data_IF_890766958341
#
_entry.id   IF_890766958341
#
_cell.length_a   1.000
_cell.length_b   1.000
_cell.length_c   1.000
_cell.angle_alpha   90.00
_cell.angle_beta   90.00
_cell.angle_gamma   90.00
#
_symmetry.space_group_name_H-M   'P 1'
#
loop_
_entity.id
_entity.type
_entity.pdbx_description
1 polymer ?
#
# COMPACT_ATOMS: atom_id res chain seq x y z
N UNK A 1 -38.24 14.90 -7.15
CA UNK A 1 -37.28 14.25 -8.18
C UNK A 1 -35.82 14.26 -7.03
N UNK A 2 -35.54 13.70 -6.55
CA UNK A 2 -34.11 13.30 -5.51
C UNK A 2 -33.32 13.66 -6.82
N UNK A 3 -32.25 14.57 -6.46
CA UNK A 3 -31.44 14.90 -7.14
C UNK A 3 -30.12 13.10 -6.96
N UNK A 4 -30.27 12.65 -8.03
CA UNK A 4 -29.08 11.36 -7.93
C UNK A 4 -28.07 12.32 -7.83
N UNK A 5 -27.47 11.68 -6.54
CA UNK A 5 -26.05 12.50 -6.00
C UNK A 5 -25.04 11.15 -6.82
N UNK A 6 -24.11 12.35 -7.94
CA UNK A 6 -23.21 11.68 -8.21
C UNK A 6 -21.66 11.31 -7.01
N UNK A 7 -21.71 9.95 -7.57
CA UNK A 7 -20.64 9.84 -6.40
C UNK A 7 -18.72 9.97 -6.60
N UNK A 8 -18.15 9.79 -5.29
CA UNK A 8 -16.96 10.19 -5.04
C UNK A 8 -16.57 8.63 -5.52
N UNK A 9 -15.07 8.86 -6.63
CA UNK A 9 -14.13 7.71 -6.74
C UNK A 9 -13.10 7.88 -6.63
N UNK A 10 -13.00 6.49 -5.33
CA UNK A 10 -11.44 6.47 -5.55
C UNK A 10 -10.63 5.63 -6.10
N UNK A 11 -9.90 6.05 -6.77
CA UNK A 11 -9.36 4.60 -7.95
C UNK A 11 -8.21 4.08 -7.62
N UNK A 12 -7.69 2.91 -7.11
CA UNK A 12 -6.47 2.07 -6.60
C UNK A 12 -7.27 2.27 -4.67
N UNK A 13 -7.01 0.80 -4.98
CA UNK A 13 -7.66 0.17 -3.31
C UNK A 13 -6.41 -0.46 -2.38
N UNK A 14 -5.48 0.21 -2.44
CA UNK A 14 -4.23 -0.21 -1.91
C UNK A 14 -4.67 0.80 -0.80
N UNK A 15 -3.57 1.08 0.25
CA UNK A 15 -3.30 1.88 1.56
C UNK A 15 -4.09 3.49 1.45
N UNK A 16 -3.73 3.83 0.50
CA UNK A 16 -4.15 5.12 0.72
C UNK A 16 -5.46 5.55 -0.05
N UNK A 17 -5.68 4.71 -0.63
CA UNK A 17 -6.90 5.00 -1.64
C UNK A 17 -8.19 4.06 -0.62
N UNK A 18 -7.90 3.07 0.38
CA UNK A 18 -8.97 2.43 1.15
C UNK A 18 -8.81 3.13 2.20
N UNK A 19 -8.35 3.96 2.90
CA UNK A 19 -8.29 5.05 3.92
C UNK A 19 -8.55 6.40 3.31
N UNK A 20 -8.84 6.27 2.86
CA UNK A 20 -9.32 7.79 1.70
C UNK A 20 -10.52 7.38 1.75
N UNK A 21 -11.35 6.44 0.95
CA UNK A 21 -12.52 6.11 0.88
C UNK A 21 -13.41 5.83 2.07
N UNK A 22 -13.08 5.07 2.57
CA UNK A 22 -13.54 4.81 4.43
C UNK A 22 -13.74 6.53 5.20
N UNK A 23 -12.54 7.40 4.97
CA UNK A 23 -12.27 8.77 5.83
C UNK A 23 -13.65 9.57 5.28
N UNK A 24 -13.84 9.16 3.65
CA UNK A 24 -14.66 9.88 2.94
C UNK A 24 -16.19 9.31 3.20
N UNK A 25 -16.22 8.10 3.32
CA UNK A 25 -17.31 7.50 3.54
C UNK A 25 -18.33 8.10 4.97
N UNK A 26 -17.23 8.23 6.37
CA UNK A 26 -17.80 8.47 7.41
C UNK A 26 -17.81 9.93 7.28
N UNK A 27 -17.00 10.98 7.09
CA UNK A 27 -17.49 12.37 6.84
C UNK A 27 -18.33 12.69 6.08
N UNK A 28 -18.99 11.63 5.04
CA UNK A 28 -19.43 12.85 4.16
C UNK A 28 -20.76 11.42 3.55
N UNK A 29 -21.34 11.11 4.56
CA UNK A 29 -22.53 10.28 4.77
C UNK A 29 -23.62 9.89 3.90
N UNK A 30 -24.29 11.34 3.40
CA UNK A 30 -24.90 11.54 2.12
C UNK A 30 -24.17 11.28 0.84
N UNK A 31 -23.17 11.33 1.11
CA UNK A 31 -22.26 11.01 -0.65
C UNK A 31 -21.90 9.63 -1.22
N UNK A 32 -22.16 9.59 -2.25
CA UNK A 32 -21.77 7.76 -2.63
C UNK A 32 -20.15 7.84 -2.85
N UNK A 33 -19.53 6.99 -2.39
CA UNK A 33 -18.35 6.90 -2.26
C UNK A 33 -17.85 5.06 -3.02
N UNK A 34 -17.34 5.27 -4.38
CA UNK A 34 -17.26 3.76 -5.05
C UNK A 34 -15.18 4.15 -4.69
N UNK A 35 -14.58 2.65 -4.17
CA UNK A 35 -13.64 2.20 -4.39
C UNK A 35 -13.40 1.15 -5.43
N UNK A 36 -12.50 1.64 -6.47
CA UNK A 36 -12.23 0.69 -6.95
C UNK A 36 -10.67 0.02 -7.45
N UNK A 37 -11.10 -1.49 -7.13
CA UNK A 37 -9.65 -2.68 -7.48
C UNK A 37 -10.07 -3.23 -8.56
N UNK A 38 -9.21 -3.36 -9.61
CA UNK A 38 -9.16 -4.74 -10.40
C UNK A 38 -8.71 -6.12 -9.96
N UNK A 39 -7.58 -6.05 -8.84
CA UNK A 39 -7.05 -7.05 -8.40
C UNK A 39 -7.43 -8.18 -7.82
N UNK A 40 -9.14 -7.69 -6.97
CA UNK A 40 -9.70 -8.43 -6.57
C UNK A 40 -9.26 -8.65 -5.22
N UNK A 41 -8.30 -7.63 -4.83
CA UNK A 41 -8.08 -7.72 -2.92
C UNK A 41 -8.36 -6.29 -2.71
N UNK A 42 -9.00 -5.72 -2.01
CA UNK A 42 -8.82 -4.31 -1.81
C UNK A 42 -8.03 -4.22 -0.49
N UNK A 43 -7.36 -3.19 0.28
CA UNK A 43 -6.83 -2.86 1.37
C UNK A 43 -5.47 -3.00 0.79
N UNK A 44 -4.30 -3.74 1.47
CA UNK A 44 -2.73 -4.03 1.13
C UNK A 44 -2.45 -3.47 0.22
N UNK A 45 -2.96 -3.44 -0.78
CA UNK A 45 -1.82 -3.07 -1.78
C UNK A 45 -0.70 -3.57 -2.28
N UNK A 46 0.03 -3.33 -2.97
CA UNK A 46 1.39 -3.79 -3.27
C UNK A 46 2.40 -3.65 -1.62
N UNK A 47 2.29 -2.80 -0.90
CA UNK A 47 3.08 -2.96 0.23
C UNK A 47 3.11 -3.37 1.73
N UNK A 48 2.24 -4.04 1.36
CA UNK A 48 2.00 -4.59 2.22
C UNK A 48 1.05 -6.53 2.00
N UNK A 49 0.74 -6.61 1.10
CA UNK A 49 0.27 -7.66 0.59
C UNK A 49 1.28 -8.68 0.51
N UNK A 50 2.67 -8.49 1.22
CA UNK A 50 4.06 -9.44 0.92
C UNK A 50 4.14 -10.86 1.72
N UNK A 51 4.04 -11.91 1.71
CA UNK A 51 4.01 -13.12 2.26
C UNK A 51 5.09 -13.33 3.01
N UNK A 52 6.32 -12.33 2.53
CA UNK A 52 7.36 -12.47 3.74
C UNK A 52 7.04 -12.13 5.16
N UNK A 53 7.26 -13.06 6.29
CA UNK A 53 6.96 -12.99 7.39
C UNK A 53 7.96 -11.66 8.15
N UNK A 54 9.40 -11.49 7.42
CA UNK A 54 10.26 -10.88 7.74
C UNK A 54 10.38 -9.31 7.38
N UNK A 55 9.55 -9.46 6.68
CA UNK A 55 9.52 -7.85 6.33
C UNK A 55 8.80 -7.32 7.23
N UNK A 56 9.62 -6.28 7.63
CA UNK A 56 8.39 -5.24 8.97
C UNK A 56 8.62 -3.94 8.87
N UNK A 57 7.40 -3.33 8.86
CA UNK A 57 7.11 -1.88 9.21
C UNK A 57 8.58 -1.34 9.42
N UNK A 58 8.30 -0.24 9.24
CA UNK A 58 9.21 1.22 9.00
C UNK A 58 9.12 1.87 10.03
N UNK A 59 8.19 1.66 11.14
CA UNK A 59 7.37 2.72 12.37
C UNK A 59 6.85 1.37 13.11
N UNK A 60 6.87 1.96 14.45
CA UNK A 60 6.42 0.83 15.56
C UNK A 60 4.94 1.19 15.37
N UNK A 61 4.61 0.10 15.64
CA UNK A 61 2.93 0.05 16.26
C UNK A 61 2.14 1.15 16.63
N UNK A 62 2.85 2.13 17.89
CA UNK A 62 2.19 2.88 18.17
C UNK A 62 1.97 4.54 17.17
N UNK A 63 2.62 4.06 15.84
CA UNK A 63 2.57 5.03 14.92
C UNK A 63 1.66 5.04 13.88
N UNK A 64 1.45 3.98 14.04
CA UNK A 64 0.96 2.71 12.13
C UNK A 64 -0.62 3.30 12.43
N UNK A 65 -1.16 3.82 13.40
CA UNK A 65 -3.24 4.17 13.20
C UNK A 65 -3.19 4.69 12.52
N UNK A 66 -4.81 4.33 11.39
CA UNK A 66 -5.06 5.17 10.29
C UNK A 66 -6.39 6.17 10.68
N UNK A 67 -6.62 5.69 12.07
CA UNK A 67 -7.22 7.02 12.67
C UNK A 67 -6.85 7.98 13.87
N UNK A 68 -6.91 9.11 13.20
CA UNK A 68 -6.71 10.13 14.36
C UNK A 68 -6.65 10.46 15.11
N UNK A 69 -7.84 10.07 15.58
CA UNK A 69 -8.97 10.17 16.87
C UNK A 69 -8.19 9.22 17.71
N UNK A 70 -8.10 7.79 17.22
CA UNK A 70 -7.51 6.66 17.67
C UNK A 70 -6.39 6.20 17.82
N UNK A 71 -5.10 6.87 18.29
CA UNK A 71 -4.17 6.82 17.81
C UNK A 71 -3.46 5.62 17.72
N UNK A 72 -3.70 4.32 19.09
CA UNK A 72 -3.47 3.06 19.20
C UNK A 72 -4.45 1.96 18.47
N UNK A 73 -4.71 2.47 17.65
CA UNK A 73 -6.47 1.57 16.76
C UNK A 73 -5.96 -0.03 16.17
N UNK A 74 -4.36 0.93 15.60
CA UNK A 74 -3.42 -0.31 15.48
C UNK A 74 -3.29 -1.21 16.02
N UNK A 75 -2.01 -0.39 17.17
CA UNK A 75 -1.81 -1.28 18.29
C UNK A 75 -3.13 -2.33 19.28
N UNK A 76 -3.69 -2.09 19.10
CA UNK A 76 -5.10 -2.60 19.90
C UNK A 76 -5.44 -3.78 19.08
N UNK A 77 -5.45 -3.54 17.35
CA UNK A 77 -5.77 -4.44 17.06
C UNK A 77 -4.78 -5.62 16.58
N UNK A 78 -3.09 -5.75 16.35
CA UNK A 78 -1.90 -6.09 16.92
C UNK A 78 -2.62 -7.22 17.97
N UNK A 79 -2.44 -6.29 19.29
CA UNK A 79 -2.49 -6.90 20.30
C UNK A 79 -3.57 -7.95 20.10
N UNK A 80 -4.87 -8.03 19.61
CA UNK A 80 -5.73 -9.33 19.58
C UNK A 80 -5.79 -9.88 18.57
N UNK A 81 -4.83 -9.94 17.62
CA UNK A 81 -4.50 -10.91 16.32
C UNK A 81 -3.35 -11.25 16.57
N UNK A 82 -2.21 -10.56 16.88
CA UNK A 82 -0.34 -11.37 16.64
C UNK A 82 -0.22 -11.61 18.06
N UNK A 83 -0.63 -11.15 19.37
CA UNK A 83 -0.27 -12.05 20.56
C UNK A 83 -0.50 -10.54 22.10
N UNK A 84 -0.20 -10.95 22.95
CA UNK A 84 -1.07 -9.71 23.87
C UNK A 84 0.60 -9.87 24.54
N UNK A 85 1.82 -10.59 23.58
CA UNK A 85 2.98 -9.71 23.73
C UNK A 85 3.43 -8.79 23.43
N UNK A 86 2.82 -8.04 22.29
CA UNK A 86 2.74 -7.22 21.71
C UNK A 86 3.04 -5.90 21.99
N UNK A 87 3.82 -4.77 22.15
CA UNK A 87 4.49 -3.39 22.28
C UNK A 87 3.83 -2.41 21.99
N UNK A 88 3.99 -1.33 21.92
CA UNK A 88 3.43 -0.12 21.17
C UNK A 88 4.83 0.71 20.36
N UNK A 89 5.65 0.05 20.76
CA UNK A 89 7.26 -0.05 20.24
C UNK A 89 7.94 -1.11 19.34
N UNK A 90 7.06 -2.02 19.29
CA UNK A 90 7.52 -2.94 18.17
C UNK A 90 7.27 -2.86 16.70
N UNK A 91 8.05 -2.94 15.90
CA UNK A 91 8.17 -3.27 14.59
C UNK A 91 7.10 -4.29 13.77
N UNK A 92 6.41 -4.53 13.65
CA UNK A 92 5.65 -5.62 13.39
C UNK A 92 5.78 -5.85 11.94
N UNK A 93 5.29 -7.29 11.51
CA UNK A 93 5.33 -7.69 10.27
C UNK A 93 4.35 -6.92 9.21
N UNK A 94 4.58 -6.75 8.13
CA UNK A 94 4.13 -6.09 6.99
C UNK A 94 2.64 -6.31 6.73
N UNK A 95 2.39 -7.94 7.10
CA UNK A 95 1.61 -8.43 6.27
C UNK A 95 0.49 -8.35 7.74
N UNK A 96 0.50 -8.35 9.01
CA UNK A 96 -0.35 -7.77 9.94
C UNK A 96 -0.84 -6.19 9.93
N UNK A 97 -0.11 -5.75 8.94
CA UNK A 97 -0.69 -4.40 8.61
C UNK A 97 -1.73 -4.40 7.20
N UNK A 98 -1.29 -4.93 6.82
CA UNK A 98 -2.16 -5.56 5.64
C UNK A 98 -3.60 -6.39 5.92
N UNK A 99 -3.81 -7.39 6.59
CA UNK A 99 -4.80 -7.67 7.25
C UNK A 99 -5.43 -6.19 8.26
N UNK A 100 -4.62 -5.89 8.44
CA UNK A 100 -5.87 -4.62 9.42
C UNK A 100 -6.19 -3.62 8.55
N UNK A 101 -5.58 -3.46 7.24
CA UNK A 101 -6.23 -2.46 6.82
C UNK A 101 -7.80 -3.10 6.44
N UNK A 102 -7.39 -4.40 5.54
CA UNK A 102 -8.66 -5.22 5.58
C UNK A 102 -9.83 -5.54 6.45
N UNK A 103 -9.23 -5.16 7.46
CA UNK A 103 -9.91 -5.53 9.11
C UNK A 103 -11.15 -3.88 8.68
N UNK A 104 -10.22 -2.95 8.44
CA UNK A 104 -10.63 -1.13 8.63
C UNK A 104 -11.92 -1.52 7.18
N UNK A 105 -11.25 -1.59 6.73
CA UNK A 105 -12.58 -1.69 5.36
C UNK A 105 -13.68 -2.86 5.55
N UNK A 106 -13.74 -3.61 5.95
CA UNK A 106 -14.64 -4.38 5.80
C UNK A 106 -15.97 -3.66 7.23
N UNK A 107 -15.04 -3.57 8.43
CA UNK A 107 -15.64 -2.53 8.86
C UNK A 107 -16.79 -1.36 8.51
N UNK A 108 -16.08 -0.07 8.04
CA UNK A 108 -16.55 0.47 7.13
C UNK A 108 -17.43 -0.01 5.91
N UNK A 109 -17.43 -1.26 5.34
CA UNK A 109 -18.71 -1.77 4.33
C UNK A 109 -19.70 -2.16 5.51
N UNK A 110 -19.61 -2.01 6.39
CA UNK A 110 -20.71 -2.31 7.29
C UNK A 110 -21.51 -1.38 7.98
N UNK A 111 -20.89 -0.45 8.68
CA UNK A 111 -21.18 1.20 9.17
C UNK A 111 -21.45 2.26 8.01
N UNK A 112 -21.24 1.91 6.52
CA UNK A 112 -21.36 3.13 6.06
C UNK A 112 -21.84 2.48 4.38
N UNK A 113 -22.98 2.67 4.33
CA UNK A 113 -23.95 2.26 3.37
C UNK A 113 -23.82 3.17 2.30
N UNK A 114 -23.12 3.93 2.73
CA UNK A 114 -22.77 4.43 1.20
C UNK A 114 -20.98 4.46 0.37
N UNK A 115 -20.64 3.35 1.24
CA UNK A 115 -19.35 3.03 0.74
C UNK A 115 -19.30 1.92 -0.07
N UNK A 116 -18.51 1.69 -1.50
CA UNK A 116 -18.98 0.66 -2.35
C UNK A 116 -17.30 0.03 -2.79
N UNK A 117 -17.00 -1.15 -2.73
CA UNK A 117 -16.19 -1.24 -3.71
C UNK A 117 -16.60 -1.54 -4.88
N UNK A 118 -15.83 -1.61 -5.90
CA UNK A 118 -15.99 -1.80 -7.63
C UNK A 118 -14.97 -2.37 -7.77
N UNK A 119 -14.97 -3.93 -8.01
CA UNK A 119 -13.54 -4.49 -8.34
C UNK A 119 -13.25 -4.16 -10.21
N UNK A 120 -14.03 -3.46 -11.22
CA UNK A 120 -13.81 -3.23 -12.21
C UNK A 120 -12.51 -2.16 -12.83
N UNK A 121 -11.67 -2.22 -13.76
CA UNK A 121 -10.14 -1.52 -13.72
C UNK A 121 -11.53 0.08 -14.25
N UNK A 122 -10.53 0.93 -13.81
CA UNK A 122 -10.94 2.23 -14.58
C UNK A 122 -9.87 2.51 -15.23
N UNK A 123 -10.11 2.66 -16.65
CA UNK A 123 -8.92 2.40 -17.91
C UNK A 123 -9.09 4.19 -18.66
N UNK A 124 -9.79 4.75 -18.30
CA UNK A 124 -9.78 6.47 -19.02
C UNK A 124 -10.43 7.21 -17.73
N UNK A 125 -10.01 8.40 -17.45
CA UNK A 125 -11.02 9.13 -17.04
C UNK A 125 -10.77 10.60 -17.79
N UNK A 126 -12.27 11.05 -18.44
CA UNK A 126 -12.06 12.12 -18.90
C UNK A 126 -12.64 13.40 -17.67
N UNK A 127 -12.31 14.44 -18.19
CA UNK A 127 -12.63 15.90 -17.28
C UNK A 127 -12.97 16.46 -18.06
N UNK A 128 -14.32 17.42 -17.93
CA UNK A 128 -14.72 18.27 -18.70
C UNK A 128 -14.61 19.73 -18.35
N UNK A 129 -13.18 20.91 -18.60
CA UNK A 129 -12.69 21.95 -17.55
C UNK A 129 -13.73 22.90 -17.23
N UNK A 130 -15.02 23.43 -17.89
CA UNK A 130 -16.00 23.53 -17.78
C UNK A 130 -17.16 22.74 -16.42
N UNK A 131 -17.17 21.49 -16.31
CA UNK A 131 -18.08 21.19 -15.18
C UNK A 131 -17.62 20.65 -14.06
N UNK A 132 -17.88 20.29 -13.37
CA UNK A 132 -17.54 19.93 -11.74
C UNK A 132 -17.11 18.15 -11.91
N UNK A 133 -17.75 17.72 -13.09
CA UNK A 133 -18.10 16.38 -13.15
C UNK A 133 -17.17 15.43 -14.08
N UNK A 134 -16.65 14.16 -13.69
CA UNK A 134 -15.60 13.85 -13.96
C UNK A 134 -16.40 12.52 -14.87
N UNK A 135 -16.26 11.61 -16.02
CA UNK A 135 -16.50 10.72 -16.52
C UNK A 135 -15.41 9.53 -16.24
N UNK A 136 -15.87 8.46 -15.62
CA UNK A 136 -15.04 7.91 -15.66
C UNK A 136 -15.58 6.40 -16.73
N UNK A 137 -14.10 5.86 -17.56
CA UNK A 137 -14.43 4.84 -18.79
C UNK A 137 -13.94 3.55 -17.79
N UNK A 138 -14.87 2.31 -17.89
CA UNK A 138 -13.95 1.00 -16.83
C UNK A 138 -14.11 -0.37 -18.36
N UNK A 139 -13.40 -0.93 -17.36
CA UNK A 139 -12.34 -2.09 -18.62
C UNK A 139 -13.67 -2.75 -19.48
N UNK A 140 -15.11 -2.71 -19.06
CA UNK A 140 -16.26 -3.54 -19.34
C UNK A 140 -17.07 -2.19 -20.26
N UNK A 141 -16.13 -1.74 -20.64
CA UNK A 141 -16.66 0.11 -21.90
C UNK A 141 -17.72 0.69 -21.31
N UNK A 142 -18.40 0.24 -19.90
CA UNK A 142 -19.28 1.13 -19.30
C UNK A 142 -19.04 2.42 -18.75
N UNK A 143 -19.62 3.60 -18.68
CA UNK A 143 -19.39 4.67 -18.34
C UNK A 143 -20.09 5.39 -16.29
N UNK A 144 -18.85 5.76 -16.00
CA UNK A 144 -19.51 6.52 -14.73
C UNK A 144 -19.15 7.74 -14.38
N UNK A 145 -20.44 8.55 -13.96
CA UNK A 145 -20.10 10.60 -14.12
C UNK A 145 -20.08 9.78 -11.90
N UNK A 146 -18.62 10.75 -12.17
CA UNK A 146 -18.37 11.30 -10.49
C UNK A 146 -18.56 12.42 -10.36
N UNK A 147 -18.66 13.01 -9.61
CA UNK A 147 -18.83 14.59 -9.21
C UNK A 147 -16.89 14.60 -8.54
N UNK A 148 -16.47 14.13 -8.01
CA UNK A 148 -15.06 14.09 -7.94
C UNK A 148 -14.28 12.42 -7.76
N UNK A 149 -12.42 12.58 -8.48
CA UNK A 149 -12.42 11.80 -8.26
C UNK A 149 -10.60 11.52 -7.85
N UNK A 150 -10.14 10.72 -6.88
CA UNK A 150 -9.18 10.54 -6.24
C UNK A 150 -8.04 9.16 -6.73
N UNK A 151 -6.84 9.81 -7.20
CA UNK A 151 -6.00 8.39 -8.07
C UNK A 151 -5.04 8.31 -6.76
N UNK A 152 -5.51 6.98 -6.31
CA UNK A 152 -4.45 6.00 -5.94
C UNK A 152 -3.68 5.28 -6.45
N UNK A 153 -3.46 4.97 -7.44
CA UNK A 153 -3.06 4.08 -8.30
C UNK A 153 -1.59 3.41 -8.11
N UNK A 154 -1.20 4.23 -6.79
CA UNK A 154 0.40 3.41 -6.42
C UNK A 154 1.62 4.17 -6.82
N UNK A 155 2.48 3.22 -6.44
CA UNK A 155 3.89 3.58 -7.33
C UNK A 155 3.77 2.99 -8.67
N UNK A 156 3.94 3.41 -9.66
CA UNK A 156 3.80 2.67 -11.08
C UNK A 156 5.56 2.18 -11.07
N UNK A 157 5.86 0.75 -11.71
CA UNK A 157 7.02 0.07 -11.69
C UNK A 157 7.86 0.99 -12.37
N UNK A 158 9.19 1.20 -12.15
CA UNK A 158 10.20 1.58 -12.64
C UNK A 158 10.25 1.57 -14.38
N UNK A 159 10.73 2.68 -14.60
CA UNK A 159 10.62 2.48 -16.57
C UNK A 159 11.94 1.47 -17.37
N UNK A 160 12.37 0.91 -15.95
CA UNK A 160 13.63 0.39 -16.84
C UNK A 160 13.16 -0.74 -17.75
N UNK A 161 11.72 -1.50 -17.78
CA UNK A 161 11.30 -2.30 -18.95
C UNK A 161 11.79 -2.01 -20.25
N UNK A 162 12.32 -0.57 -20.37
CA UNK A 162 12.70 -0.73 -22.58
C UNK A 162 13.66 -0.11 -22.36
N UNK A 163 14.83 -0.01 -21.28
CA UNK A 163 16.29 -0.18 -21.41
C UNK A 163 16.79 -1.68 -21.65
N UNK A 164 18.11 -1.60 -22.23
CA UNK A 164 18.85 -2.91 -22.63
C UNK A 164 19.33 -3.34 -20.95
N UNK A 165 18.84 -2.93 -19.98
CA UNK A 165 19.30 -3.51 -18.97
C UNK A 165 17.90 -4.20 -18.65
N UNK A 166 16.90 -4.47 -19.11
CA UNK A 166 15.67 -4.76 -18.78
C UNK A 166 15.58 -6.61 -18.51
N UNK A 167 16.23 -7.30 -19.29
CA UNK A 167 16.46 -8.48 -19.13
C UNK A 167 17.26 -9.44 -17.62
N UNK A 168 18.19 -8.09 -17.03
CA UNK A 168 18.79 -8.48 -15.88
C UNK A 168 18.40 -7.63 -14.84
N UNK A 169 17.24 -6.62 -14.84
CA UNK A 169 16.80 -5.87 -14.23
C UNK A 169 15.80 -6.58 -13.48
N UNK A 170 15.64 -6.62 -12.17
CA UNK A 170 14.41 -7.44 -11.45
C UNK A 170 13.31 -6.66 -10.57
N UNK A 171 12.48 -6.31 -9.87
CA UNK A 171 11.87 -5.85 -9.93
C UNK A 171 11.97 -5.66 -7.59
N UNK A 172 12.92 -5.06 -7.22
CA UNK A 172 12.89 -5.68 -5.55
C UNK A 172 11.69 -5.67 -4.73
N UNK A 173 10.89 -5.17 -5.06
CA UNK A 173 9.18 -4.75 -4.26
C UNK A 173 8.55 -6.13 -4.64
N UNK A 174 8.90 -7.69 -5.13
CA UNK A 174 8.51 -8.40 -5.78
C UNK A 174 9.06 -9.71 -4.93
N UNK A 175 8.21 -10.37 -4.02
CA UNK A 175 9.03 -11.74 -3.67
C UNK A 175 9.51 -12.68 -4.19
N UNK A 176 8.68 -12.93 -5.92
CA UNK A 176 9.01 -14.14 -6.42
C UNK A 176 10.24 -13.32 -7.44
N UNK A 177 11.20 -12.22 -7.10
CA UNK A 177 12.30 -11.62 -7.57
C UNK A 177 13.32 -12.29 -7.54
N UNK A 178 13.50 -12.46 -5.80
CA UNK A 178 14.66 -12.97 -5.63
C UNK A 178 14.86 -14.91 -6.18
N UNK A 179 13.61 -15.64 -6.26
CA UNK A 179 13.44 -16.69 -6.69
C UNK A 179 14.48 -17.25 -7.90
N UNK A 180 14.43 -15.67 -8.68
CA UNK A 180 15.08 -15.57 -9.65
C UNK A 180 16.98 -15.73 -9.54
N UNK A 181 17.39 -15.67 -8.69
CA UNK A 181 18.57 -15.80 -8.27
C UNK A 181 19.18 -16.76 -8.15
N UNK A 182 20.13 -17.08 -9.17
CA UNK A 182 20.65 -18.19 -8.96
C UNK A 182 21.89 -18.60 -8.16
N UNK A 183 22.41 -20.10 -7.91
CA UNK A 183 23.68 -19.79 -6.81
C UNK A 183 24.74 -19.67 -6.87
N UNK A 184 25.47 -18.98 -6.58
CA UNK A 184 26.47 -18.21 -7.27
C UNK A 184 26.73 -17.17 -7.97
N UNK A 185 25.49 -16.16 -8.20
CA UNK A 185 25.07 -15.16 -8.77
C UNK A 185 25.98 -13.51 -7.93
N UNK A 186 26.37 -12.70 -8.19
CA UNK A 186 26.22 -11.77 -8.06
C UNK A 186 25.26 -10.87 -8.12
N UNK A 187 24.69 -10.23 -7.22
CA UNK A 187 23.65 -9.26 -6.98
C UNK A 187 23.87 -7.78 -7.35
N UNK A 188 23.55 -6.96 -7.58
CA UNK A 188 23.80 -5.10 -7.32
C UNK A 188 22.38 -5.05 -7.27
N UNK A 189 22.31 -4.29 -6.09
CA UNK A 189 20.97 -3.83 -5.63
C UNK A 189 21.15 -1.98 -6.03
N UNK A 190 20.30 -1.75 -6.81
CA UNK A 190 20.50 -0.17 -6.67
C UNK A 190 19.35 0.68 -6.08
N UNK A 191 19.79 1.52 -4.79
CA UNK A 191 19.52 2.36 -3.94
C UNK A 191 19.59 1.35 -2.60
N UNK A 192 20.22 2.10 -1.64
CA UNK A 192 20.46 1.81 -0.39
C UNK A 192 19.57 2.69 0.81
N UNK A 193 17.90 2.11 0.51
CA UNK A 193 17.01 2.55 1.84
C UNK A 193 16.62 1.64 2.29
N UNK A 194 15.76 1.72 3.21
CA UNK A 194 15.11 0.17 3.53
C UNK A 194 14.81 -0.90 2.89
N UNK A 195 14.31 -0.82 1.39
CA UNK A 195 13.83 -1.88 0.37
C UNK A 195 15.20 -2.55 0.00
N UNK A 196 16.67 -2.43 0.00
CA UNK A 196 17.46 -2.74 0.19
C UNK A 196 17.74 -3.28 1.22
N UNK A 197 17.65 -3.02 2.38
CA UNK A 197 17.76 -3.56 3.32
C UNK A 197 16.90 -4.98 3.64
N UNK A 198 15.46 -5.05 3.55
CA UNK A 198 14.40 -6.12 3.23
C UNK A 198 15.17 -6.87 1.79
N UNK A 199 15.86 -6.46 0.68
CA UNK A 199 16.00 -7.40 -0.42
C UNK A 199 17.64 -8.04 0.40
N UNK A 200 18.66 -7.58 0.91
CA UNK A 200 19.75 -8.19 1.19
C UNK A 200 19.67 -9.54 2.25
N UNK A 201 18.19 -9.11 3.28
CA UNK A 201 18.03 -10.30 4.12
C UNK A 201 17.64 -11.28 3.53
N UNK A 202 16.69 -10.79 2.81
CA UNK A 202 15.96 -11.89 1.82
C UNK A 202 16.90 -12.90 1.20
N UNK A 203 18.00 -12.20 0.37
CA UNK A 203 19.00 -13.00 -0.22
C UNK A 203 19.99 -13.95 0.38
N UNK A 204 20.11 -12.88 1.39
CA UNK A 204 20.82 -13.91 2.67
C UNK A 204 20.43 -14.90 3.09
N UNK A 205 18.66 -15.35 3.57
CA UNK A 205 18.19 -16.05 3.79
C UNK A 205 17.93 -17.23 2.96
N UNK A 206 17.99 -17.20 1.43
CA UNK A 206 17.88 -18.18 0.43
C UNK A 206 19.47 -18.05 0.47
N UNK A 207 20.24 -18.27 0.68
CA UNK A 207 21.77 -18.20 0.77
C UNK A 207 22.13 -18.66 -1.22
N UNK A 208 21.56 -17.86 -2.07
CA UNK A 208 21.98 -18.25 -3.15
C UNK A 208 22.99 -17.28 -3.78
N UNK A 209 23.11 -15.73 -3.58
CA UNK A 209 24.05 -14.99 -4.01
C UNK A 209 25.48 -15.48 -3.49
N UNK A 210 26.40 -15.26 -3.91
CA UNK A 210 27.58 -15.22 -4.28
C UNK A 210 28.63 -14.19 -3.08
N UNK A 211 27.53 -12.69 -3.58
CA UNK A 211 28.37 -11.54 -3.42
C UNK A 211 27.10 -10.72 -3.92
N UNK A 212 26.96 -9.03 -2.66
CA UNK A 212 25.94 -8.55 -2.97
C UNK A 212 26.42 -7.11 -2.66
N UNK A 213 26.29 -6.17 -3.70
CA UNK A 213 26.69 -4.82 -3.56
C UNK A 213 25.34 -4.49 -3.76
N UNK A 214 25.66 -2.66 -3.22
CA UNK A 214 24.56 -2.14 -3.49
C UNK A 214 25.07 -0.51 -3.47
N UNK A 215 24.28 0.15 -4.05
CA UNK A 215 24.90 1.52 -4.82
C UNK A 215 23.73 2.54 -4.76
N UNK A 216 24.28 3.53 -4.39
CA UNK A 216 23.17 4.83 -4.20
C UNK A 216 24.12 6.03 -5.05
N UNK A 217 23.53 7.35 -5.10
CA UNK A 217 23.54 8.40 -5.43
C UNK A 217 24.90 9.09 -4.20
N UNK A 218 24.73 8.94 -2.91
CA UNK A 218 25.22 9.55 -1.94
C UNK A 218 25.68 8.29 -0.81
N UNK A 219 25.77 7.32 -1.00
CA UNK A 219 26.38 6.41 0.05
C UNK A 219 25.67 6.33 1.20
N UNK A 220 24.85 6.32 1.59
CA UNK A 220 24.10 6.73 2.97
C UNK A 220 23.40 5.33 2.86
N UNK A 221 23.70 4.57 4.23
CA UNK A 221 22.99 3.68 4.69
C UNK A 221 21.82 3.78 5.91
N UNK A 222 20.67 3.09 5.78
CA UNK A 222 20.06 3.28 7.07
C UNK A 222 20.26 3.09 8.38
N UNK A 223 20.40 3.91 9.43
CA UNK A 223 20.62 3.41 10.98
C UNK A 223 19.75 2.44 11.24
N UNK A 224 20.59 1.47 12.45
CA UNK A 224 19.56 1.19 12.79
C UNK A 224 18.53 2.00 14.02
N UNK A 225 17.58 1.34 14.58
CA UNK A 225 16.46 2.01 15.43
C UNK A 225 16.96 2.45 16.43
N UNK A 226 17.01 3.29 16.98
CA UNK A 226 17.50 3.90 18.15
C UNK A 226 16.14 4.00 19.43
N UNK A 227 15.82 2.87 20.04
CA UNK A 227 14.60 3.47 21.35
C UNK A 227 14.69 4.83 21.58
N UNK A 228 13.56 5.17 21.31
CA UNK A 228 13.16 6.54 21.44
C UNK A 228 13.33 7.23 22.58
N UNK A 229 14.20 8.61 22.88
CA UNK A 229 14.63 8.87 24.24
C UNK A 229 13.01 9.37 23.96
N UNK A 230 12.49 9.64 24.83
CA UNK A 230 11.20 10.74 25.17
C UNK A 230 12.09 11.87 25.30
N UNK A 231 11.77 12.51 24.16
CA UNK A 231 11.40 14.05 23.72
C UNK A 231 10.42 15.08 24.87
N UNK A 232 10.82 14.77 25.96
CA UNK A 232 9.85 16.01 27.03
C UNK A 232 9.48 17.50 25.95
N UNK A 233 8.16 17.90 26.00
CA UNK A 233 7.63 18.61 25.28
C UNK A 233 8.24 19.93 25.69
#
# INVERSE_FOLDING_TARGET
MSQVVSPIAVVGAGFSGTFTAIHLALRLPERPVILFEESGEAGPGLAYRRDDPHAVLNLPARRMSAYQDEPDHFFHYARRNYGEHVTPDDFLPRRLYGDYIKYCLEEALQQCPNLKVDRRAVVDIQTNGASSVAVLTLKDNSALMCSRVVLATGNQGSAFSSSIWAEHTLPARQASTYDQVKPGQTVLVIGTGLTMIDAVLELERQGNAAEIHAISRNGLVPRPHQKASKVEP
#
